data_IF_121852810199
#
_entry.id   IF_121852810199
#
_cell.length_a   1.000
_cell.length_b   1.000
_cell.length_c   1.000
_cell.angle_alpha   90.00
_cell.angle_beta   90.00
_cell.angle_gamma   90.00
#
_symmetry.space_group_name_H-M   'P 1'
#
loop_
_entity.id
_entity.type
_entity.pdbx_description
1 polymer ?
#
# COMPACT_ATOMS: atom_id res chain seq x y z
N UNK A 1 -41.00 -10.50 42.37
CA UNK A 1 -41.22 -11.23 41.73
C UNK A 1 -41.67 -10.94 40.63
N UNK A 2 -42.80 -10.45 39.99
CA UNK A 2 -43.46 -9.69 38.85
C UNK A 2 -42.48 -9.32 38.12
N UNK A 3 -41.04 -8.45 38.14
CA UNK A 3 -40.73 -8.06 37.21
C UNK A 3 -39.36 -9.09 37.00
N UNK A 4 -39.10 -10.13 37.39
CA UNK A 4 -37.77 -10.79 37.42
C UNK A 4 -38.20 -11.71 36.09
N UNK A 5 -39.75 -12.21 36.80
CA UNK A 5 -40.02 -13.37 35.59
C UNK A 5 -40.48 -12.22 33.98
N UNK A 6 -40.84 -11.03 34.30
CA UNK A 6 -40.77 -10.52 32.88
C UNK A 6 -39.23 -10.21 32.08
N UNK A 7 -38.10 -9.83 32.96
CA UNK A 7 -36.70 -9.83 32.66
C UNK A 7 -36.23 -11.33 32.28
N UNK A 8 -36.35 -12.63 32.40
CA UNK A 8 -36.31 -13.94 31.66
C UNK A 8 -37.19 -14.28 30.80
N UNK A 9 -38.43 -13.87 30.64
CA UNK A 9 -38.90 -14.08 29.45
C UNK A 9 -38.94 -13.72 28.16
N UNK A 10 -38.63 -11.86 28.86
CA UNK A 10 -37.84 -10.94 27.85
C UNK A 10 -36.41 -11.77 27.12
N UNK A 11 -35.40 -11.88 27.82
CA UNK A 11 -34.09 -12.29 27.47
C UNK A 11 -34.76 -13.88 26.59
N UNK A 12 -35.40 -14.47 27.21
CA UNK A 12 -35.78 -15.70 25.97
C UNK A 12 -36.12 -15.67 24.94
N UNK A 13 -37.03 -14.34 24.74
CA UNK A 13 -38.03 -14.02 23.68
C UNK A 13 -36.66 -13.63 22.79
N UNK A 14 -35.96 -12.09 23.41
CA UNK A 14 -34.75 -11.43 22.47
C UNK A 14 -33.72 -12.72 22.05
N UNK A 15 -33.50 -14.00 23.04
CA UNK A 15 -32.59 -14.87 22.52
C UNK A 15 -33.29 -16.15 21.56
N UNK A 16 -34.18 -15.88 21.29
CA UNK A 16 -34.79 -16.40 19.89
C UNK A 16 -35.32 -16.30 18.91
N UNK A 17 -35.29 -14.93 19.17
CA UNK A 17 -35.26 -13.52 17.98
C UNK A 17 -34.07 -13.36 17.27
N UNK A 18 -32.87 -13.77 18.09
CA UNK A 18 -31.63 -13.52 17.78
C UNK A 18 -31.08 -14.92 17.10
N UNK A 19 -31.88 -16.10 17.41
CA UNK A 19 -31.29 -17.30 17.05
C UNK A 19 -31.69 -17.79 16.03
N UNK A 20 -33.39 -17.39 15.74
CA UNK A 20 -33.58 -17.10 14.19
C UNK A 20 -33.22 -16.25 13.32
N UNK A 21 -32.73 -15.14 13.77
CA UNK A 21 -32.12 -14.20 12.67
C UNK A 21 -30.77 -15.00 12.31
N UNK A 22 -29.83 -15.58 13.26
CA UNK A 22 -28.70 -16.02 13.27
C UNK A 22 -28.82 -17.67 12.47
N UNK A 23 -30.28 -18.27 12.60
CA UNK A 23 -30.28 -19.67 11.88
C UNK A 23 -31.12 -19.44 10.30
N UNK A 24 -31.62 -18.49 9.73
CA UNK A 24 -32.35 -17.46 8.70
C UNK A 24 -31.35 -17.67 7.85
N UNK A 25 -29.77 -16.50 8.19
CA UNK A 25 -28.35 -16.52 7.62
C UNK A 25 -28.04 -17.62 7.33
N UNK A 26 -27.55 -18.79 8.01
CA UNK A 26 -26.78 -19.66 8.24
C UNK A 26 -27.75 -20.85 7.61
N UNK A 27 -28.74 -21.13 7.16
CA UNK A 27 -29.82 -21.85 6.42
C UNK A 27 -29.93 -21.25 4.77
N UNK A 28 -29.07 -20.82 4.52
CA UNK A 28 -29.25 -20.03 2.84
C UNK A 28 -30.20 -19.52 2.56
N UNK A 29 -30.36 -18.30 2.85
CA UNK A 29 -32.19 -17.26 2.19
C UNK A 29 -31.06 -16.02 1.49
N UNK A 30 -29.29 -15.45 2.41
CA UNK A 30 -29.43 -14.36 1.90
C UNK A 30 -27.98 -14.87 1.73
N UNK A 31 -27.72 -15.44 0.39
CA UNK A 31 -26.25 -15.53 -0.01
C UNK A 31 -25.48 -14.44 -0.71
N UNK A 32 -24.32 -15.20 -0.21
CA UNK A 32 -23.30 -13.71 -0.21
C UNK A 32 -23.15 -13.01 0.94
N UNK A 33 -23.86 -12.91 2.22
CA UNK A 33 -23.81 -12.03 3.63
C UNK A 33 -23.18 -13.05 4.35
N UNK A 34 -22.09 -12.80 4.87
CA UNK A 34 -20.96 -13.39 6.14
C UNK A 34 -21.84 -12.90 7.21
N UNK A 35 -21.83 -13.41 8.29
CA UNK A 35 -22.29 -12.51 9.57
C UNK A 35 -21.05 -12.89 10.36
N UNK A 36 -20.83 -12.12 11.32
CA UNK A 36 -20.08 -12.35 12.33
C UNK A 36 -20.39 -11.50 13.84
N UNK A 37 -20.46 -12.56 14.61
CA UNK A 37 -21.12 -12.43 16.04
C UNK A 37 -20.33 -11.55 17.07
N UNK A 38 -20.44 -10.76 17.97
CA UNK A 38 -19.92 -10.03 18.76
C UNK A 38 -18.51 -10.89 19.57
N UNK A 39 -19.08 -11.74 20.20
CA UNK A 39 -18.06 -13.16 20.54
C UNK A 39 -16.54 -13.48 19.27
N UNK A 40 -16.61 -13.49 18.40
CA UNK A 40 -16.14 -14.18 17.53
C UNK A 40 -15.57 -12.94 16.41
N UNK A 41 -15.55 -11.50 16.90
CA UNK A 41 -14.73 -10.35 16.38
C UNK A 41 -14.04 -9.82 17.47
N UNK A 42 -12.67 -10.01 17.57
CA UNK A 42 -11.47 -9.57 18.68
C UNK A 42 -10.75 -8.38 18.30
N UNK A 43 -11.42 -7.62 16.78
CA UNK A 43 -10.81 -6.45 16.54
C UNK A 43 -11.02 -5.36 17.12
N UNK A 44 -10.14 -4.46 17.87
CA UNK A 44 -10.23 -3.28 18.50
C UNK A 44 -9.60 -2.24 18.07
N UNK A 45 -9.72 -1.13 18.14
CA UNK A 45 -9.39 0.59 17.80
C UNK A 45 -7.98 0.39 18.04
N UNK A 46 -7.36 -0.23 18.87
CA UNK A 46 -6.14 0.25 19.80
C UNK A 46 -5.29 -1.29 19.29
N UNK A 47 -5.72 -2.16 18.12
CA UNK A 47 -5.17 -2.94 16.95
C UNK A 47 -4.70 -2.11 15.90
N UNK A 48 -5.56 -0.60 15.75
CA UNK A 48 -4.78 -0.05 14.69
C UNK A 48 -3.64 0.30 14.73
N UNK A 49 -2.59 0.38 14.07
CA UNK A 49 -1.41 1.28 14.39
C UNK A 49 -1.04 2.28 13.44
N UNK A 50 -0.64 3.18 13.88
CA UNK A 50 -0.61 4.80 12.96
C UNK A 50 -2.17 5.56 12.77
N UNK A 51 -2.71 6.05 11.83
CA UNK A 51 -3.84 6.43 11.64
C UNK A 51 -4.53 7.20 12.65
N UNK A 52 -3.64 8.40 13.33
CA UNK A 52 -4.25 8.94 14.88
C UNK A 52 -5.61 9.79 14.28
N UNK A 53 -5.61 10.53 13.82
CA UNK A 53 -6.80 11.10 12.86
C UNK A 53 -8.39 10.28 12.72
N UNK A 54 -7.83 9.73 11.64
CA UNK A 54 -8.86 8.41 11.88
C UNK A 54 -9.57 8.00 13.10
N UNK A 55 -8.38 7.13 14.39
CA UNK A 55 -8.62 7.01 15.29
C UNK A 55 -10.04 7.55 16.34
N UNK A 56 -9.15 9.30 15.84
CA UNK A 56 -9.94 10.22 16.85
C UNK A 56 -11.20 10.47 15.94
N UNK A 57 -11.62 10.27 14.91
CA UNK A 57 -12.82 10.49 13.96
C UNK A 57 -13.71 8.83 14.47
N UNK A 58 -12.85 8.00 14.42
CA UNK A 58 -13.83 6.43 15.15
C UNK A 58 -14.00 6.70 16.52
N UNK A 59 -13.34 7.08 17.85
CA UNK A 59 -13.58 7.41 19.03
C UNK A 59 -14.52 7.75 18.62
N UNK A 60 -14.44 9.06 18.56
CA UNK A 60 -16.08 10.42 18.46
C UNK A 60 -17.45 9.73 17.92
N UNK A 61 -17.50 8.77 16.29
CA UNK A 61 -18.51 8.12 16.29
C UNK A 61 -18.81 7.05 17.01
N UNK A 62 -17.94 6.29 17.86
CA UNK A 62 -18.32 5.15 18.68
C UNK A 62 -18.69 5.78 20.10
N UNK A 63 -18.53 6.85 20.48
CA UNK A 63 -19.07 7.57 21.81
C UNK A 63 -20.27 7.88 21.17
N UNK A 64 -20.55 8.62 20.05
CA UNK A 64 -22.13 8.65 19.67
C UNK A 64 -23.14 7.64 18.80
N UNK A 65 -22.10 7.12 18.47
CA UNK A 65 -23.49 5.00 18.77
C UNK A 65 -23.96 4.42 19.40
N UNK A 66 -23.13 4.86 20.60
CA UNK A 66 -23.49 4.09 22.11
C UNK A 66 -24.17 5.19 22.67
N UNK A 67 -23.97 6.30 22.47
CA UNK A 67 -25.31 7.25 23.72
C UNK A 67 -26.10 7.87 22.65
N UNK A 68 -26.27 7.45 21.54
CA UNK A 68 -27.34 7.82 20.65
C UNK A 68 -28.54 8.68 21.10
N UNK A 69 -28.91 8.56 22.27
CA UNK A 69 -30.16 9.33 23.22
C UNK A 69 -29.63 10.87 23.49
N UNK A 70 -28.68 11.02 24.03
CA UNK A 70 -27.72 11.79 24.26
C UNK A 70 -27.55 12.91 22.59
N UNK A 71 -27.04 11.95 22.22
CA UNK A 71 -26.92 12.82 20.63
C UNK A 71 -27.80 13.40 20.04
N UNK A 72 -28.63 12.53 19.44
CA UNK A 72 -29.92 13.09 19.49
C UNK A 72 -30.61 14.36 20.10
N UNK A 73 -30.14 14.63 20.96
CA UNK A 73 -30.69 16.06 21.95
C UNK A 73 -30.34 16.60 21.48
N UNK A 74 -28.82 16.46 21.03
CA UNK A 74 -28.14 18.09 20.34
C UNK A 74 -27.67 18.08 19.09
N UNK A 75 -27.53 17.25 18.31
CA UNK A 75 -27.66 17.27 17.03
C UNK A 75 -28.88 16.41 16.17
N UNK A 76 -29.87 16.84 15.19
CA UNK A 76 -31.29 16.07 14.98
C UNK A 76 -30.78 15.00 14.06
N UNK A 77 -29.77 15.01 13.40
CA UNK A 77 -28.70 14.22 12.46
C UNK A 77 -27.50 13.76 13.21
N UNK A 78 -27.43 11.74 13.81
CA UNK A 78 -26.23 11.09 14.05
C UNK A 78 -26.06 10.27 12.72
N UNK A 79 -25.09 10.71 11.92
CA UNK A 79 -24.68 9.76 10.82
C UNK A 79 -24.58 8.37 11.24
N UNK A 80 -25.04 7.81 9.77
CA UNK A 80 -25.44 6.43 10.27
C UNK A 80 -24.46 5.81 9.17
N UNK A 81 -24.01 5.91 8.41
CA UNK A 81 -23.31 5.60 6.90
C UNK A 81 -21.82 6.34 6.41
N UNK A 82 -20.70 5.29 6.76
CA UNK A 82 -19.65 5.89 6.11
C UNK A 82 -19.09 5.37 5.27
N UNK A 83 -18.45 6.19 3.86
CA UNK A 83 -17.60 5.62 2.97
C UNK A 83 -16.49 5.56 3.38
N UNK A 84 -15.77 4.99 3.51
CA UNK A 84 -13.98 4.60 3.89
C UNK A 84 -13.70 4.15 2.32
N UNK A 85 -12.44 5.35 2.45
CA UNK A 85 -11.96 5.63 1.02
C UNK A 85 -10.49 5.43 1.15
N UNK A 86 -9.83 4.66 0.20
CA UNK A 86 -8.35 4.90 -0.02
C UNK A 86 -7.86 3.79 -0.58
N UNK A 87 -6.35 3.48 -0.68
CA UNK A 87 -6.02 2.47 -1.62
C UNK A 87 -6.22 1.55 -0.64
N UNK A 88 -5.78 0.03 -1.23
CA UNK A 88 -6.25 -1.38 -1.00
C UNK A 88 -5.16 -1.67 0.02
N UNK A 89 -5.25 -2.22 1.03
CA UNK A 89 -4.52 -2.80 2.13
C UNK A 89 -4.18 -1.82 3.28
N UNK A 90 -4.66 -0.70 3.07
CA UNK A 90 -4.52 0.35 4.33
C UNK A 90 -6.33 0.73 5.43
N UNK A 91 -6.17 -0.81 5.69
CA UNK A 91 -6.93 -1.57 7.45
C UNK A 91 -8.56 -0.51 7.32
N UNK A 92 -9.10 -0.39 6.33
CA UNK A 92 -10.74 0.21 5.51
C UNK A 92 -11.54 -0.95 5.99
N UNK A 93 -11.43 -2.18 5.76
CA UNK A 93 -12.18 -3.39 6.61
C UNK A 93 -12.02 -3.63 8.48
N UNK A 94 -11.00 -3.71 8.96
CA UNK A 94 -10.22 -3.27 9.76
C UNK A 94 -11.12 -2.07 10.51
N UNK A 95 -10.79 -1.17 10.28
CA UNK A 95 -11.66 0.12 10.87
C UNK A 95 -13.14 -0.38 10.97
N UNK A 96 -13.47 -0.72 10.47
CA UNK A 96 -15.20 -1.32 10.59
C UNK A 96 -15.06 -2.17 11.24
N UNK A 97 -14.34 -3.20 11.77
CA UNK A 97 -14.36 -4.54 12.21
C UNK A 97 -13.90 -4.07 13.76
N UNK A 98 -13.26 -3.19 14.00
CA UNK A 98 -12.79 -2.71 15.52
C UNK A 98 -13.63 -1.59 15.83
N UNK A 99 -14.16 -0.64 15.28
CA UNK A 99 -15.40 -0.29 15.55
C UNK A 99 -16.77 -1.02 16.38
N UNK A 100 -16.91 -2.51 15.28
CA UNK A 100 -18.19 -3.16 16.09
C UNK A 100 -17.35 -3.97 16.95
N UNK A 101 -16.51 -4.30 17.08
CA UNK A 101 -15.75 -4.76 18.51
C UNK A 101 -15.40 -3.67 19.56
N UNK A 102 -15.49 -2.54 19.12
CA UNK A 102 -15.63 -1.32 20.33
C UNK A 102 -16.99 -0.77 21.06
N UNK A 103 -18.00 -1.37 19.95
CA UNK A 103 -19.46 -0.95 20.15
C UNK A 103 -20.02 -2.65 20.44
N UNK A 104 -19.62 -3.71 20.39
CA UNK A 104 -20.08 -4.88 20.76
C UNK A 104 -21.51 -5.47 19.72
N UNK A 105 -21.00 -4.61 18.60
CA UNK A 105 -22.01 -5.04 17.18
C UNK A 105 -22.06 -6.51 16.93
N UNK A 106 -23.21 -6.72 15.72
CA UNK A 106 -22.88 -7.94 15.24
C UNK A 106 -22.87 -7.44 14.03
N UNK A 107 -21.56 -8.03 13.17
CA UNK A 107 -21.50 -7.27 11.81
C UNK A 107 -22.12 -8.50 10.41
N UNK A 108 -22.77 -8.07 9.64
CA UNK A 108 -23.20 -8.22 7.96
C UNK A 108 -22.14 -7.65 7.48
N UNK A 109 -21.55 -8.52 6.74
CA UNK A 109 -21.02 -8.15 6.02
C UNK A 109 -21.13 -8.62 4.17
N UNK A 110 -21.00 -7.63 3.37
CA UNK A 110 -21.60 -8.09 1.69
C UNK A 110 -20.78 -8.05 1.08
N UNK A 111 -20.32 -8.00 0.01
CA UNK A 111 -19.84 -6.82 -1.27
C UNK A 111 -20.71 -6.31 -2.14
N UNK A 112 -20.38 -5.27 -2.39
CA UNK A 112 -21.17 -4.26 -3.77
C UNK A 112 -21.67 -5.13 -4.91
N UNK A 113 -20.83 -5.94 -5.14
CA UNK A 113 -21.31 -7.18 -6.48
C UNK A 113 -22.51 -8.30 -5.55
N UNK A 114 -22.28 -8.46 -4.41
CA UNK A 114 -23.63 -9.51 -3.82
C UNK A 114 -24.50 -8.35 -3.94
N UNK A 115 -24.86 -7.03 -3.33
CA UNK A 115 -25.75 -6.30 -3.35
C UNK A 115 -26.59 -5.84 -4.98
N UNK A 116 -25.49 -5.70 -6.00
CA UNK A 116 -25.94 -5.69 -7.00
C UNK A 116 -27.12 -6.52 -7.60
N UNK A 117 -26.55 -8.12 -6.88
CA UNK A 117 -27.45 -9.31 -7.74
C UNK A 117 -28.41 -9.38 -6.94
N UNK A 118 -28.60 -8.92 -5.51
CA UNK A 118 -29.87 -9.29 -4.58
C UNK A 118 -31.51 -8.66 -5.66
N UNK A 119 -32.46 -9.40 -4.76
CA UNK A 119 -33.76 -8.73 -5.27
C UNK A 119 -34.04 -7.88 -3.98
N UNK A 120 -34.99 -7.12 -4.74
CA UNK A 120 -35.57 -5.48 -3.75
C UNK A 120 -35.61 -6.50 -2.07
N UNK A 121 -36.84 -7.69 -2.65
CA UNK A 121 -37.13 -8.39 -1.07
C UNK A 121 -36.19 -8.65 -0.06
N UNK A 122 -34.53 -9.02 -0.81
CA UNK A 122 -33.29 -9.40 -0.31
C UNK A 122 -32.78 -8.42 0.62
N UNK A 123 -32.89 -6.86 -0.26
CA UNK A 123 -32.71 -5.64 0.42
C UNK A 123 -33.38 -5.68 1.69
N UNK A 124 -34.77 -5.74 1.74
CA UNK A 124 -35.15 -5.57 2.73
C UNK A 124 -34.97 -6.76 3.80
N UNK A 125 -35.22 -7.50 3.81
CA UNK A 125 -34.76 -8.96 4.26
C UNK A 125 -33.18 -8.43 5.37
N UNK A 126 -32.22 -8.01 4.23
CA UNK A 126 -30.96 -7.69 5.02
C UNK A 126 -30.86 -6.49 6.33
N UNK A 127 -31.95 -5.48 5.67
CA UNK A 127 -32.03 -4.14 6.62
C UNK A 127 -33.09 -5.26 7.85
N UNK A 128 -33.92 -6.10 7.82
CA UNK A 128 -34.57 -6.62 8.66
C UNK A 128 -33.50 -7.37 9.70
N UNK A 129 -32.75 -8.02 8.98
CA UNK A 129 -31.60 -8.79 9.82
C UNK A 129 -31.14 -7.53 11.36
N UNK A 130 -30.61 -7.08 10.19
CA UNK A 130 -29.64 -6.02 11.20
C UNK A 130 -30.50 -5.56 12.16
N UNK A 131 -31.51 -5.24 11.85
CA UNK A 131 -32.89 -4.49 12.98
C UNK A 131 -32.89 -5.50 14.36
N UNK A 132 -33.08 -6.74 13.59
CA UNK A 132 -32.83 -7.94 14.63
C UNK A 132 -31.90 -8.39 15.23
N UNK A 133 -30.93 -7.93 14.93
CA UNK A 133 -29.29 -8.31 15.59
C UNK A 133 -28.59 -6.97 15.98
N UNK A 134 -29.42 -5.75 16.13
CA UNK A 134 -29.02 -4.28 16.90
C UNK A 134 -28.81 -4.52 17.94
N UNK A 135 -27.38 -4.58 18.65
CA UNK A 135 -26.37 -3.09 17.90
C UNK A 135 -25.86 -4.03 16.39
N UNK A 136 -25.76 -3.66 15.63
CA UNK A 136 -25.78 -4.16 14.31
C UNK A 136 -24.32 -2.84 13.22
N UNK A 137 -23.48 -3.41 12.63
CA UNK A 137 -22.69 -2.96 11.61
C UNK A 137 -23.22 -3.76 10.24
N UNK A 138 -23.17 -3.15 9.22
CA UNK A 138 -23.25 -3.25 7.85
C UNK A 138 -21.98 -3.41 7.23
N UNK A 139 -21.36 -4.05 6.47
CA UNK A 139 -20.01 -3.89 5.68
C UNK A 139 -20.16 -4.05 4.36
N UNK A 140 -20.38 -3.03 3.68
CA UNK A 140 -20.38 -3.20 2.19
C UNK A 140 -18.50 -3.43 1.14
N UNK A 141 -18.43 -4.25 1.00
CA UNK A 141 -17.12 -4.35 0.43
C UNK A 141 -16.84 -3.84 -0.73
N UNK A 142 -15.98 -2.94 -1.29
CA UNK A 142 -15.78 -2.59 -2.78
C UNK A 142 -16.98 -2.33 -3.28
N UNK A 143 -17.84 -1.03 -3.10
CA UNK A 143 -19.01 -0.21 -3.38
C UNK A 143 -18.75 0.30 -4.84
N UNK A 144 -17.86 0.72 -5.75
CA UNK A 144 -17.68 0.79 -6.62
C UNK A 144 -18.23 0.22 -7.60
N UNK A 145 -18.61 -1.17 -7.39
CA UNK A 145 -19.40 -2.00 -8.56
C UNK A 145 -20.85 -1.31 -8.34
N UNK A 146 -21.14 -1.45 -6.98
CA UNK A 146 -22.75 -1.11 -6.95
C UNK A 146 -22.88 0.71 -7.24
N UNK A 147 -22.31 1.41 -7.01
CA UNK A 147 -22.18 3.21 -7.50
C UNK A 147 -22.48 2.95 -9.09
N UNK A 148 -21.27 2.27 -9.73
CA UNK A 148 -21.38 2.37 -10.96
C UNK A 148 -22.19 1.52 -12.25
N UNK A 149 -22.79 0.47 -11.80
CA UNK A 149 -23.49 -0.31 -12.27
C UNK A 149 -24.82 0.42 -12.55
N UNK A 150 -25.39 0.94 -13.59
CA UNK A 150 -26.21 1.76 -14.45
C UNK A 150 -27.24 0.71 -14.89
N UNK A 151 -27.36 -0.92 -14.67
CA UNK A 151 -28.56 -1.70 -15.42
C UNK A 151 -29.76 -1.31 -14.51
N UNK A 152 -31.08 -1.49 -14.92
CA UNK A 152 -32.61 -1.55 -14.47
C UNK A 152 -32.24 -1.75 -13.40
N UNK A 153 -32.28 -3.55 -13.13
CA UNK A 153 -32.34 -3.82 -11.42
C UNK A 153 -30.91 -3.15 -10.73
N UNK A 154 -29.71 -2.76 -10.49
CA UNK A 154 -29.19 -2.41 -9.68
C UNK A 154 -29.59 -0.90 -9.66
N UNK A 155 -30.20 -0.24 -9.93
CA UNK A 155 -31.12 1.08 -9.59
C UNK A 155 -32.12 0.71 -9.44
N UNK A 156 -32.83 0.03 -9.42
CA UNK A 156 -34.13 -0.37 -8.27
C UNK A 156 -33.54 -0.84 -6.74
N UNK A 157 -32.32 -2.12 -6.95
CA UNK A 157 -31.61 -1.96 -5.72
C UNK A 157 -31.32 -1.01 -5.18
N UNK A 158 -30.62 0.18 -5.81
CA UNK A 158 -30.09 1.31 -5.04
C UNK A 158 -31.29 2.16 -4.50
N UNK A 159 -32.57 2.32 -5.11
CA UNK A 159 -33.70 3.04 -4.55
C UNK A 159 -34.17 2.19 -3.22
N UNK A 160 -34.75 0.77 -3.17
CA UNK A 160 -34.76 0.01 -2.30
C UNK A 160 -33.50 0.26 -0.67
N UNK A 161 -32.26 0.51 -1.43
CA UNK A 161 -31.18 0.42 -0.23
C UNK A 161 -31.44 1.56 0.03
N UNK A 162 -31.51 3.03 -0.19
CA UNK A 162 -32.04 4.26 0.00
C UNK A 162 -32.84 4.37 0.74
N UNK A 163 -34.44 4.17 0.14
CA UNK A 163 -35.43 4.26 1.23
C UNK A 163 -35.57 3.08 2.35
N UNK A 164 -34.54 2.49 2.54
CA UNK A 164 -34.24 1.51 4.05
C UNK A 164 -33.23 2.51 4.90
N UNK A 165 -32.61 2.97 4.24
CA UNK A 165 -31.64 3.76 4.75
C UNK A 165 -32.10 5.04 5.38
N UNK A 166 -33.51 5.76 5.12
CA UNK A 166 -34.31 6.69 5.25
C UNK A 166 -34.97 6.17 6.69
N UNK A 167 -35.68 5.23 6.75
CA UNK A 167 -36.26 4.29 7.26
C UNK A 167 -35.64 4.16 8.86
N UNK A 168 -34.62 4.00 8.33
CA UNK A 168 -33.17 4.02 9.81
C UNK A 168 -32.88 4.95 10.47
N UNK A 169 -33.49 6.35 9.58
CA UNK A 169 -33.13 7.63 10.15
C UNK A 169 -34.52 7.43 11.22
N UNK A 170 -35.52 7.51 10.99
CA UNK A 170 -37.04 7.52 11.50
C UNK A 170 -36.75 6.85 13.12
N UNK A 171 -36.26 5.19 12.80
CA UNK A 171 -36.67 4.26 13.62
C UNK A 171 -35.35 4.63 14.77
N UNK A 172 -34.52 5.36 15.16
CA UNK A 172 -33.18 5.43 15.64
C UNK A 172 -32.63 3.82 16.32
N UNK A 173 -32.73 3.10 15.35
CA UNK A 173 -31.72 1.78 15.48
C UNK A 173 -30.45 1.80 15.86
N UNK A 174 -29.80 0.94 17.06
CA UNK A 174 -28.08 0.87 16.81
C UNK A 174 -27.51 0.26 15.77
N UNK A 175 -27.87 0.76 14.26
CA UNK A 175 -27.19 0.20 12.91
C UNK A 175 -26.63 1.24 12.55
N UNK A 176 -24.84 0.97 12.15
CA UNK A 176 -23.88 1.36 11.14
C UNK A 176 -23.58 1.03 10.01
N UNK A 177 -23.63 1.60 8.93
CA UNK A 177 -23.44 1.34 7.99
C UNK A 177 -21.78 1.51 7.01
N UNK A 178 -20.48 0.63 6.69
CA UNK A 178 -19.90 1.05 6.27
C UNK A 178 -19.51 0.17 4.74
N UNK A 179 -19.22 1.79 4.15
CA UNK A 179 -19.15 1.32 2.35
C UNK A 179 -17.33 0.91 2.78
N UNK A 180 -16.50 0.12 1.71
CA UNK A 180 -15.63 0.54 1.05
C UNK A 180 -14.73 0.98 -0.36
N UNK A 181 -14.11 2.23 -0.86
CA UNK A 181 -14.15 2.05 -1.59
C UNK A 181 -12.29 2.25 -2.20
N UNK A 182 -12.02 1.67 -3.51
CA UNK A 182 -10.85 1.89 -3.83
C UNK A 182 -10.58 2.69 -5.08
N UNK A 183 -10.39 4.01 -4.75
CA UNK A 183 -10.88 5.36 -6.34
C UNK A 183 -9.76 4.57 -7.05
N UNK A 184 -10.50 4.73 -8.33
CA UNK A 184 -9.88 4.61 -9.82
C UNK A 184 -9.83 5.86 -10.46
N UNK A 185 -8.50 6.49 -10.83
CA UNK A 185 -8.51 7.96 -11.36
C UNK A 185 -8.90 8.38 -12.49
N UNK A 186 -9.76 7.53 -13.35
CA UNK A 186 -10.21 7.53 -14.94
C UNK A 186 -12.13 7.64 -13.90
N UNK A 187 -12.44 7.31 -12.80
CA UNK A 187 -13.91 6.91 -12.36
C UNK A 187 -14.36 8.17 -11.66
N UNK A 188 -15.20 8.81 -12.06
CA UNK A 188 -15.99 9.38 -11.16
C UNK A 188 -17.42 8.53 -10.50
N UNK A 189 -17.43 8.82 -9.05
CA UNK A 189 -18.28 7.79 -7.96
C UNK A 189 -19.57 8.95 -7.94
N UNK A 190 -21.16 9.09 -8.11
CA UNK A 190 -20.88 9.83 -7.43
C UNK A 190 -22.26 8.50 -5.95
N UNK A 191 -21.33 9.51 -4.93
CA UNK A 191 -21.56 8.87 -4.07
C UNK A 191 -22.57 9.63 -2.98
N UNK A 192 -23.18 10.92 -3.56
CA UNK A 192 -24.27 12.13 -2.69
C UNK A 192 -25.58 10.94 -2.44
N UNK A 193 -25.73 11.35 -1.08
CA UNK A 193 -26.78 9.94 -0.53
C UNK A 193 -26.75 8.64 -0.10
N UNK A 194 -25.52 8.11 -0.72
CA UNK A 194 -25.52 7.03 -0.23
C UNK A 194 -24.52 6.51 0.97
N UNK A 195 -24.24 8.25 1.58
CA UNK A 195 -23.40 7.68 2.59
C UNK A 195 -23.05 9.45 3.34
N UNK A 196 -23.32 8.94 4.62
CA UNK A 196 -23.18 10.56 5.25
C UNK A 196 -21.78 11.35 5.33
N UNK A 197 -21.22 10.10 5.58
CA UNK A 197 -19.93 11.11 5.32
C UNK A 197 -18.46 9.82 4.36
N UNK A 198 -17.63 10.64 4.22
CA UNK A 198 -16.41 9.70 3.55
C UNK A 198 -14.89 10.26 4.49
N UNK A 199 -14.37 8.86 4.90
CA UNK A 199 -13.10 9.01 6.10
C UNK A 199 -12.32 8.38 4.87
N UNK A 200 -11.54 9.70 4.82
CA UNK A 200 -10.18 9.04 4.36
C UNK A 200 -8.57 8.22 4.87
N UNK A 201 -8.83 6.50 4.17
CA UNK A 201 -7.96 6.30 4.95
C UNK A 201 -6.50 6.18 4.07
N UNK A 202 -5.70 7.07 4.10
CA UNK A 202 -4.33 7.34 3.05
C UNK A 202 -3.59 6.18 3.37
N UNK A 203 -2.12 6.10 2.81
CA UNK A 203 -1.05 5.25 3.47
C UNK A 203 -0.52 6.11 4.49
N UNK A 204 0.55 5.21 5.09
CA UNK A 204 1.11 5.32 6.46
C UNK A 204 1.80 6.15 6.38
N UNK A 205 1.87 7.53 7.15
CA UNK A 205 2.70 8.67 7.48
C UNK A 205 4.08 7.97 7.59
N UNK A 206 5.20 8.73 7.77
CA UNK A 206 6.42 8.23 8.19
C UNK A 206 6.27 8.04 9.43
N UNK A 207 5.35 8.70 10.79
CA UNK A 207 5.42 8.36 12.27
C UNK A 207 4.82 7.27 12.21
N UNK A 208 3.42 7.00 11.33
CA UNK A 208 2.80 5.69 11.25
C UNK A 208 3.63 4.13 11.53
N UNK A 209 4.81 4.52 10.09
CA UNK A 209 5.52 3.40 9.80
C UNK A 209 6.44 3.18 11.08
N UNK A 210 7.03 4.20 11.62
CA UNK A 210 7.98 3.83 12.49
C UNK A 210 7.26 3.48 13.53
N UNK A 211 5.88 3.89 14.28
CA UNK A 211 5.25 3.14 15.18
C UNK A 211 4.69 1.89 14.90
N UNK A 212 4.39 1.30 13.71
CA UNK A 212 4.12 0.29 12.96
C UNK A 212 5.60 -0.87 13.30
N UNK A 213 6.29 -0.28 12.76
CA UNK A 213 7.75 -1.15 13.55
C UNK A 213 8.01 -1.45 14.28
N UNK A 214 8.04 -0.02 15.31
CA UNK A 214 8.40 -0.13 16.87
C UNK A 214 7.37 -1.41 17.39
N UNK A 215 5.86 -1.15 17.39
CA UNK A 215 4.95 -1.84 18.22
C UNK A 215 5.11 -3.20 17.71
N UNK A 216 5.28 -4.23 16.44
CA UNK A 216 5.65 -5.55 15.86
C UNK A 216 7.21 -5.81 15.79
N UNK A 217 7.79 -5.22 16.00
CA UNK A 217 9.41 -5.57 16.41
C UNK A 217 9.41 -5.55 17.62
N UNK A 218 8.92 -5.15 18.43
CA UNK A 218 9.21 -4.96 20.38
C UNK A 218 9.80 -5.95 20.81
N UNK A 219 9.50 -7.09 20.25
CA UNK A 219 9.65 -8.79 20.91
C UNK A 219 10.97 -9.30 20.04
N UNK A 220 11.66 -8.72 19.42
CA UNK A 220 13.00 -8.86 18.71
C UNK A 220 14.25 -8.48 19.28
N UNK A 221 15.15 -9.12 19.65
CA UNK A 221 16.45 -8.14 20.06
C UNK A 221 16.73 -7.65 18.97
N UNK A 222 16.75 -6.63 19.02
CA UNK A 222 17.78 -5.41 18.04
C UNK A 222 19.52 -5.40 18.03
N UNK A 223 20.04 -5.70 16.95
CA UNK A 223 21.30 -5.27 16.71
C UNK A 223 21.81 -3.88 16.73
N UNK A 224 22.67 -3.13 17.04
CA UNK A 224 23.02 -1.79 16.98
C UNK A 224 22.89 -1.45 15.20
N UNK A 225 23.32 -2.03 14.84
CA UNK A 225 23.64 -1.22 13.32
C UNK A 225 21.88 -0.87 12.74
N UNK A 226 20.80 -1.43 13.33
CA UNK A 226 19.22 -1.41 13.11
C UNK A 226 18.62 0.07 13.46
N UNK A 227 18.12 0.30 12.10
CA UNK A 227 17.31 1.84 12.21
C UNK A 227 16.13 1.26 11.54
N UNK A 228 15.13 1.41 12.91
CA UNK A 228 13.93 1.52 12.09
C UNK A 228 13.20 2.78 11.09
N UNK A 229 13.87 3.63 11.63
CA UNK A 229 14.21 5.56 10.91
C UNK A 229 14.31 4.80 9.32
N UNK A 230 15.37 4.21 9.10
CA UNK A 230 15.42 4.07 7.84
C UNK A 230 14.63 2.66 7.38
N UNK A 231 14.49 1.24 7.58
CA UNK A 231 13.46 0.85 7.33
C UNK A 231 12.24 1.49 6.68
N UNK A 232 11.49 2.13 7.84
CA UNK A 232 10.70 2.94 7.40
C UNK A 232 10.32 4.20 6.51
N UNK A 233 11.81 4.77 5.90
CA UNK A 233 11.93 5.09 4.25
C UNK A 233 12.04 4.37 3.64
N UNK A 234 12.63 3.31 3.34
CA UNK A 234 12.83 1.75 2.68
C UNK A 234 10.97 1.74 2.23
N UNK A 235 9.88 1.71 3.13
CA UNK A 235 8.96 1.41 2.87
C UNK A 235 7.62 2.77 2.44
N UNK A 236 8.11 3.99 2.08
CA UNK A 236 7.51 4.83 1.60
C UNK A 236 6.73 3.87 0.69
N UNK A 237 4.80 4.21 0.54
CA UNK A 237 4.37 4.57 -0.58
C UNK A 237 3.63 2.66 -0.49
N UNK A 238 3.74 2.12 0.70
CA UNK A 238 3.42 1.05 0.71
C UNK A 238 2.13 0.51 2.04
N UNK A 239 1.41 -0.14 1.52
CA UNK A 239 -0.11 -0.11 2.55
C UNK A 239 0.49 -0.91 3.69
N UNK A 240 -0.37 -1.13 4.55
CA UNK A 240 -0.41 -1.62 5.98
C UNK A 240 -0.25 -3.16 5.61
N UNK A 241 -1.33 -3.73 5.16
CA UNK A 241 -1.06 -4.97 4.65
C UNK A 241 0.53 -5.59 4.03
N UNK A 242 1.30 -4.39 3.17
CA UNK A 242 2.58 -4.49 2.77
C UNK A 242 3.18 -4.82 4.16
N UNK A 243 3.34 -4.43 5.23
CA UNK A 243 3.90 -4.34 6.37
C UNK A 243 3.64 -5.30 7.15
N UNK A 244 2.55 -6.49 6.70
CA UNK A 244 2.10 -6.91 7.62
C UNK A 244 3.03 -8.56 7.14
N UNK A 245 2.72 -8.33 5.74
CA UNK A 245 3.85 -9.57 4.86
C UNK A 245 5.21 -9.12 5.26
N UNK A 246 5.61 -8.23 5.31
CA UNK A 246 7.19 -7.72 5.86
C UNK A 246 7.49 -8.65 7.23
N UNK A 247 6.43 -8.22 8.25
CA UNK A 247 6.33 -8.99 9.46
C UNK A 247 6.78 -10.20 9.75
N UNK A 248 5.90 -10.76 8.80
CA UNK A 248 5.38 -12.07 8.54
C UNK A 248 7.30 -12.98 8.11
N UNK A 249 7.39 -12.19 7.12
CA UNK A 249 8.77 -12.76 6.43
C UNK A 249 10.02 -12.17 6.84
N UNK A 250 10.02 -11.29 7.91
CA UNK A 250 10.91 -11.56 8.98
C UNK A 250 11.19 -12.58 10.43
N UNK A 251 9.31 -12.75 10.26
CA UNK A 251 9.50 -14.21 11.68
C UNK A 251 10.25 -15.34 10.74
N UNK A 252 9.70 -15.85 9.53
CA UNK A 252 10.32 -17.09 8.68
C UNK A 252 11.48 -16.62 9.00
N UNK A 253 12.71 -15.85 8.21
CA UNK A 253 13.98 -15.59 8.02
C UNK A 253 14.57 -15.77 9.49
N UNK A 254 13.73 -15.09 10.62
CA UNK A 254 14.82 -15.14 12.28
C UNK A 254 14.18 -16.77 12.45
N UNK A 255 13.45 -17.08 12.15
CA UNK A 255 13.08 -18.53 12.97
C UNK A 255 13.82 -19.71 11.86
N UNK A 256 13.87 -19.27 10.48
CA UNK A 256 15.09 -20.28 9.49
C UNK A 256 16.48 -19.75 10.37
N UNK A 257 17.08 -18.67 10.54
CA UNK A 257 18.27 -18.71 11.27
C UNK A 257 18.89 -18.67 12.42
N UNK A 258 17.48 -19.24 13.42
CA UNK A 258 17.36 -19.82 14.70
C UNK A 258 17.85 -18.97 15.41
N UNK A 259 17.44 -17.71 15.06
CA UNK A 259 18.29 -16.24 16.02
C UNK A 259 16.29 -15.65 16.37
N UNK A 260 16.67 -14.77 17.41
CA UNK A 260 15.63 -13.25 17.88
C UNK A 260 16.60 -12.73 17.93
N UNK A 261 17.72 -12.09 16.89
CA UNK A 261 18.18 -10.99 16.60
C UNK A 261 17.70 -10.62 15.19
N UNK A 262 17.15 -9.21 15.24
CA UNK A 262 17.81 -8.60 13.91
C UNK A 262 18.41 -8.05 13.03
N UNK A 263 18.81 -7.69 12.13
CA UNK A 263 20.21 -7.65 11.50
C UNK A 263 19.65 -6.79 10.31
N UNK A 264 20.31 -6.05 9.81
CA UNK A 264 20.51 -5.24 8.56
C UNK A 264 20.14 -6.20 7.16
N UNK A 265 20.72 -7.09 7.31
CA UNK A 265 20.87 -8.20 6.03
C UNK A 265 19.28 -8.90 6.19
N UNK A 266 18.75 -9.20 7.56
CA UNK A 266 17.49 -9.54 7.72
C UNK A 266 16.40 -8.77 6.87
N UNK A 267 16.63 -7.78 7.24
CA UNK A 267 15.81 -6.30 6.80
C UNK A 267 15.73 -6.25 5.43
N UNK A 268 16.70 -6.17 4.85
CA UNK A 268 16.98 -5.60 3.52
C UNK A 268 16.52 -6.68 3.08
N UNK A 269 16.48 -7.91 3.15
CA UNK A 269 15.93 -9.50 2.68
C UNK A 269 14.82 -9.20 2.50
N UNK A 270 13.70 -8.93 3.83
CA UNK A 270 12.58 -8.65 4.36
C UNK A 270 12.17 -7.25 2.90
N UNK A 271 12.57 -6.80 3.14
CA UNK A 271 11.94 -5.04 2.19
C UNK A 271 12.57 -5.46 0.79
N UNK A 272 13.20 -6.49 0.76
CA UNK A 272 13.56 -6.73 -1.01
C UNK A 272 12.41 -8.04 -1.50
N UNK A 273 11.59 -9.00 -0.35
CA UNK A 273 10.62 -9.79 -0.74
C UNK A 273 9.39 -8.45 -0.96
N UNK A 274 9.11 -8.08 -0.41
CA UNK A 274 7.68 -7.05 -0.35
C UNK A 274 7.89 -6.13 -1.53
N UNK A 275 9.21 -5.95 -2.10
CA UNK A 275 9.31 -5.32 -3.76
C UNK A 275 9.13 -5.99 -4.42
N UNK A 276 9.14 -7.03 -4.37
CA UNK A 276 9.04 -8.61 -5.97
C UNK A 276 7.41 -9.10 -5.69
N UNK A 277 7.07 -8.84 -7.47
CA UNK A 277 6.20 -10.05 -7.72
C UNK A 277 6.16 -11.05 -7.57
N UNK A 278 6.20 -12.00 -6.56
CA UNK A 278 6.66 -13.75 -6.92
C UNK A 278 7.07 -13.94 -8.31
N UNK A 279 7.93 -14.87 -8.44
CA UNK A 279 8.58 -15.45 -9.54
C UNK A 279 9.71 -16.10 -8.74
N UNK A 280 9.60 -17.44 -8.75
CA UNK A 280 10.55 -18.09 -7.82
C UNK A 280 11.66 -18.74 -8.95
N UNK A 281 13.37 -18.22 -9.51
CA UNK A 281 13.84 -18.92 -10.48
C UNK A 281 15.36 -18.88 -9.88
N UNK A 282 15.72 -20.08 -9.43
CA UNK A 282 17.36 -19.88 -9.15
C UNK A 282 17.74 -20.14 -10.36
N UNK A 283 19.04 -19.17 -10.65
CA UNK A 283 19.46 -19.25 -12.40
C UNK A 283 21.10 -18.44 -11.65
N UNK A 284 22.00 -19.98 -11.59
CA UNK A 284 23.32 -19.58 -10.90
C UNK A 284 24.30 -18.94 -12.03
N UNK A 285 24.51 -17.44 -11.75
CA UNK A 285 25.20 -16.73 -12.69
C UNK A 285 26.76 -17.07 -12.87
N UNK A 286 27.28 -16.88 -14.26
CA UNK A 286 28.41 -17.17 -14.50
C UNK A 286 29.02 -16.02 -13.56
N UNK A 287 30.93 -16.12 -13.66
CA UNK A 287 31.41 -15.17 -13.29
C UNK A 287 31.31 -13.77 -14.05
N UNK A 288 31.10 -13.79 -15.45
CA UNK A 288 31.37 -12.77 -16.33
C UNK A 288 29.85 -11.80 -16.03
N UNK A 289 28.82 -12.71 -15.66
CA UNK A 289 27.30 -11.91 -15.82
C UNK A 289 27.00 -11.14 -13.82
N UNK A 290 28.11 -11.63 -13.24
CA UNK A 290 28.43 -11.59 -11.99
C UNK A 290 29.43 -10.27 -12.03
N UNK A 291 30.10 -10.13 -12.62
CA UNK A 291 31.02 -8.79 -13.16
C UNK A 291 30.36 -7.73 -13.90
N UNK A 292 29.44 -8.03 -14.95
CA UNK A 292 28.40 -7.43 -15.20
C UNK A 292 27.85 -6.58 -14.45
N UNK A 293 26.80 -7.70 -13.57
CA UNK A 293 26.02 -6.88 -12.31
C UNK A 293 26.32 -6.06 -11.99
N UNK A 294 27.78 -6.30 -11.31
CA UNK A 294 28.98 -5.27 -10.36
C UNK A 294 29.04 -3.86 -11.15
N UNK A 295 29.22 -3.71 -11.95
CA UNK A 295 29.48 -3.10 -12.81
C UNK A 295 28.63 -1.79 -13.01
N UNK A 296 27.02 -2.74 -13.40
CA UNK A 296 25.64 -2.19 -13.68
C UNK A 296 25.39 -1.42 -12.24
N UNK A 297 25.35 -2.19 -11.18
CA UNK A 297 24.61 -1.81 -9.69
C UNK A 297 25.81 -0.54 -9.10
N UNK A 298 26.81 -0.42 -9.69
CA UNK A 298 28.45 0.82 -8.93
C UNK A 298 27.67 1.59 -10.01
N UNK A 299 27.41 1.42 -11.36
CA UNK A 299 27.05 2.89 -12.17
C UNK A 299 25.12 3.22 -11.52
N UNK A 300 24.75 2.56 -10.95
CA UNK A 300 23.77 3.48 -10.33
C UNK A 300 23.64 4.23 -9.18
N UNK A 301 24.77 3.12 -8.58
CA UNK A 301 25.28 3.59 -6.79
C UNK A 301 26.07 5.17 -6.73
N UNK A 302 26.85 4.68 -8.24
CA UNK A 302 27.93 6.54 -8.30
C UNK A 302 27.10 7.94 -9.12
N UNK A 303 26.02 7.68 -9.75
CA UNK A 303 24.93 8.30 -9.89
C UNK A 303 24.44 9.32 -8.59
N UNK A 304 24.07 7.83 -7.81
CA UNK A 304 23.18 8.41 -6.68
C UNK A 304 23.93 9.29 -5.34
N UNK A 305 25.34 8.62 -5.42
CA UNK A 305 26.48 9.29 -4.35
C UNK A 305 26.59 10.16 -4.38
N UNK A 306 26.81 10.68 -6.49
CA UNK A 306 27.07 12.19 -7.20
C UNK A 306 25.43 13.29 -6.97
N UNK A 307 24.57 12.70 -6.89
CA UNK A 307 23.33 14.02 -6.18
C UNK A 307 22.90 13.85 -4.88
N UNK A 308 24.21 14.40 -4.11
CA UNK A 308 23.80 14.33 -2.87
C UNK A 308 22.58 15.05 -1.38
N UNK A 309 21.98 15.64 -2.95
CA UNK A 309 20.55 16.68 -2.61
C UNK A 309 19.40 16.05 -2.30
N UNK A 310 19.30 14.95 -2.79
CA UNK A 310 18.18 14.23 -3.41
C UNK A 310 17.61 12.82 -2.36
N UNK A 311 18.65 11.87 -2.92
CA UNK A 311 18.63 10.56 -2.32
C UNK A 311 20.01 10.61 -1.54
N UNK A 312 20.43 9.33 -0.78
CA UNK A 312 21.65 9.05 -0.16
C UNK A 312 21.34 7.49 -0.45
N UNK A 313 22.55 6.73 -1.28
CA UNK A 313 22.65 5.44 -1.17
C UNK A 313 22.49 4.17 0.63
N UNK A 314 21.91 3.39 0.32
CA UNK A 314 21.86 2.72 1.15
C UNK A 314 22.42 1.65 1.18
N UNK A 315 22.15 0.81 -0.12
CA UNK A 315 23.33 -0.98 -0.03
C UNK A 315 23.05 -1.02 -1.53
N UNK A 316 24.50 -1.65 -2.35
CA UNK A 316 24.42 -2.11 -3.45
C UNK A 316 25.00 -3.61 -3.39
N UNK A 317 23.80 -4.43 -4.34
CA UNK A 317 24.21 -6.05 -3.68
C UNK A 317 24.24 -6.60 -5.35
N UNK A 318 24.81 -7.62 -5.65
CA UNK A 318 24.70 -8.45 -6.74
C UNK A 318 24.51 -9.90 -6.37
N UNK A 319 23.51 -9.92 -5.12
CA UNK A 319 22.72 -10.90 -4.22
C UNK A 319 21.34 -10.91 -5.48
N UNK A 320 21.15 -12.10 -6.45
CA UNK A 320 20.16 -12.63 -7.08
C UNK A 320 18.90 -12.44 -6.37
N UNK A 321 17.85 -11.62 -6.50
CA UNK A 321 16.37 -12.04 -6.10
C UNK A 321 15.65 -12.21 -7.18
N UNK A 322 14.69 -12.90 -7.08
CA UNK A 322 13.29 -13.70 -8.42
C UNK A 322 13.28 -12.83 -9.59
N UNK A 323 14.01 -11.27 -9.88
CA UNK A 323 13.68 -10.88 -10.99
C UNK A 323 15.00 -10.15 -11.89
N UNK A 324 15.83 -10.03 -10.73
CA UNK A 324 16.97 -8.82 -10.91
C UNK A 324 18.34 -9.42 -10.65
N UNK A 325 19.63 -9.32 -11.76
CA UNK A 325 21.11 -9.98 -11.58
C UNK A 325 21.71 -9.35 -10.59
N UNK A 326 20.80 -7.76 -9.86
CA UNK A 326 21.67 -7.11 -8.85
C UNK A 326 20.56 -6.00 -8.11
N UNK A 327 21.09 -5.68 -7.14
CA UNK A 327 20.07 -4.28 -7.06
C UNK A 327 20.82 -3.17 -6.30
N UNK A 328 20.69 -2.24 -6.25
CA UNK A 328 21.01 -0.78 -5.64
C UNK A 328 19.50 -0.06 -5.07
N UNK A 329 19.87 -0.02 -3.72
CA UNK A 329 18.79 0.86 -3.18
C UNK A 329 19.13 2.18 -2.54
N UNK A 330 19.04 3.35 -2.82
CA UNK A 330 18.18 4.44 -2.10
C UNK A 330 17.57 5.26 -1.27
N UNK A 331 17.58 5.61 -0.45
CA UNK A 331 17.37 6.34 0.64
C UNK A 331 17.05 8.06 0.30
N UNK A 332 15.07 8.16 -0.13
CA UNK A 332 14.93 9.62 -0.14
C UNK A 332 15.19 10.31 1.24
N UNK A 333 16.23 11.56 1.11
CA UNK A 333 16.22 12.46 1.93
C UNK A 333 15.26 13.08 2.71
N UNK A 334 14.00 13.16 1.92
CA UNK A 334 12.79 13.99 2.12
C UNK A 334 11.57 12.82 1.98
N UNK A 335 10.27 13.22 2.44
CA UNK A 335 9.10 12.40 2.09
C UNK A 335 8.43 13.37 0.86
N UNK A 336 8.49 12.84 -0.32
CA UNK A 336 7.85 13.78 -1.40
C UNK A 336 6.32 13.96 -1.26
N UNK A 337 5.92 15.07 -0.92
CA UNK A 337 4.55 15.75 -1.39
C UNK A 337 4.04 15.94 -2.57
N UNK A 338 5.08 16.51 -3.56
CA UNK A 338 5.22 16.88 -4.71
C UNK A 338 6.60 16.78 -5.29
N UNK A 339 6.68 15.67 -6.50
CA UNK A 339 8.24 15.54 -7.27
C UNK A 339 8.10 17.16 -7.84
N UNK A 340 9.37 17.43 -7.74
CA UNK A 340 10.08 18.89 -8.63
C UNK A 340 10.72 18.17 -9.75
N UNK A 341 10.75 19.17 -10.90
CA UNK A 341 11.52 18.63 -12.49
C UNK A 341 12.43 18.12 -11.73
N UNK A 342 13.88 18.27 -10.93
CA UNK A 342 14.66 18.15 -10.54
C UNK A 342 14.57 16.23 -9.79
N UNK A 343 13.71 16.45 -9.23
CA UNK A 343 13.90 14.67 -8.69
C UNK A 343 13.53 14.03 -9.28
N UNK A 344 12.45 14.16 -11.05
CA UNK A 344 12.23 13.29 -12.02
C UNK A 344 13.28 13.07 -12.90
N UNK A 345 14.33 14.07 -13.44
CA UNK A 345 15.58 14.34 -13.96
C UNK A 345 16.49 13.42 -13.13
N UNK A 346 16.52 13.48 -12.11
CA UNK A 346 17.34 12.22 -11.06
C UNK A 346 17.22 11.29 -11.17
N UNK A 347 15.65 10.38 -10.96
CA UNK A 347 15.17 9.58 -11.54
C UNK A 347 15.63 9.14 -12.78
N UNK A 348 15.29 9.55 -13.65
CA UNK A 348 16.22 9.33 -15.46
C UNK A 348 17.45 9.36 -15.59
N UNK A 349 17.74 10.03 -14.58
CA UNK A 349 19.59 9.87 -14.50
C UNK A 349 19.83 8.64 -13.90
N UNK A 350 19.51 8.47 -12.72
CA UNK A 350 19.94 6.99 -12.03
C UNK A 350 19.51 5.87 -12.58
N UNK A 351 18.25 5.91 -13.26
CA UNK A 351 17.73 4.55 -13.99
C UNK A 351 19.03 4.69 -15.44
N UNK A 352 19.51 5.05 -16.00
CA UNK A 352 20.48 4.93 -17.36
C UNK A 352 21.68 5.14 -16.18
N UNK A 353 22.23 5.11 -15.64
CA UNK A 353 23.17 4.86 -14.74
C UNK A 353 24.23 3.50 -15.00
N UNK A 354 23.63 2.23 -14.93
CA UNK A 354 23.65 1.14 -15.05
C UNK A 354 23.87 0.83 -16.42
N UNK A 355 23.71 1.26 -17.09
CA UNK A 355 23.44 0.81 -18.71
C UNK A 355 24.56 1.51 -19.53
N UNK A 356 24.89 2.61 -19.04
CA UNK A 356 26.00 3.98 -19.17
C UNK A 356 27.38 3.03 -18.88
N UNK A 357 26.91 2.91 -17.25
CA UNK A 357 28.93 1.99 -16.54
C UNK A 357 29.07 0.84 -17.70
N UNK A 358 27.97 0.18 -18.05
CA UNK A 358 28.30 -1.01 -18.67
C UNK A 358 28.73 -0.99 -19.91
N UNK A 359 28.89 0.35 -21.15
CA UNK A 359 29.08 0.67 -22.18
C UNK A 359 30.32 1.34 -21.89
N UNK A 360 30.62 2.01 -21.11
CA UNK A 360 31.77 2.90 -20.46
C UNK A 360 32.94 0.96 -20.27
N UNK A 361 32.84 0.47 -19.26
CA UNK A 361 33.49 -0.84 -19.14
C UNK A 361 33.42 -1.43 -20.35
N UNK A 362 33.00 -1.70 -21.03
CA UNK A 362 33.16 -2.52 -22.47
C UNK A 362 32.88 -3.98 -21.97
N UNK A 363 31.05 -3.82 -21.19
CA UNK A 363 31.04 -5.39 -20.46
C UNK A 363 30.18 -6.20 -21.81
N UNK A 364 30.37 -7.29 -22.48
CA UNK A 364 29.55 -8.11 -22.79
C UNK A 364 28.48 -7.66 -22.90
N UNK A 365 27.55 -7.84 -24.06
CA UNK A 365 25.84 -8.03 -24.03
C UNK A 365 25.63 -9.28 -23.63
N UNK A 366 25.16 -9.52 -22.10
CA UNK A 366 24.60 -10.65 -21.67
C UNK A 366 23.28 -10.19 -22.40
N UNK A 367 22.20 -11.16 -23.11
CA UNK A 367 21.06 -11.09 -23.90
C UNK A 367 20.13 -10.99 -22.41
N UNK A 368 20.04 -10.67 -21.38
CA UNK A 368 19.37 -10.79 -20.28
C UNK A 368 19.38 -9.90 -19.35
N UNK A 369 20.72 -8.84 -19.15
CA UNK A 369 20.74 -7.92 -18.35
C UNK A 369 20.99 -6.61 -19.08
N UNK A 370 20.81 -6.34 -20.17
CA UNK A 370 21.04 -5.21 -20.53
C UNK A 370 19.90 -4.99 -21.43
N UNK A 371 18.43 -5.76 -21.63
CA UNK A 371 17.36 -5.51 -22.36
C UNK A 371 16.21 -5.03 -21.08
N UNK A 372 16.78 -6.21 -19.85
CA UNK A 372 15.47 -6.08 -18.63
C UNK A 372 15.60 -5.01 -18.07
N UNK A 373 16.68 -5.05 -17.56
CA UNK A 373 17.33 -3.66 -16.64
C UNK A 373 16.90 -2.51 -16.62
N UNK A 374 17.20 -2.20 -17.89
CA UNK A 374 16.97 -0.38 -17.59
C UNK A 374 15.80 0.01 -18.14
N UNK A 375 15.15 -0.64 -18.13
CA UNK A 375 13.43 -0.25 -18.43
C UNK A 375 12.75 -0.89 -16.64
N UNK A 376 13.20 -2.12 -16.58
CA UNK A 376 12.73 -2.17 -14.60
C UNK A 376 13.57 -1.27 -14.05
N UNK A 377 14.82 -0.92 -13.84
CA UNK A 377 15.25 0.51 -13.25
C UNK A 377 14.57 1.89 -13.51
N UNK A 378 14.25 1.89 -14.46
CA UNK A 378 12.82 3.22 -14.68
C UNK A 378 12.18 3.00 -13.87
N UNK A 379 11.17 1.61 -14.66
CA UNK A 379 10.05 1.48 -13.62
C UNK A 379 9.57 1.25 -12.16
N UNK A 380 11.16 1.17 -12.07
CA UNK A 380 11.37 0.63 -10.55
C UNK A 380 11.43 1.94 -9.05
N UNK A 381 11.94 2.85 -10.10
CA UNK A 381 11.95 4.10 -9.55
C UNK A 381 11.03 5.39 -10.07
N UNK A 382 9.69 5.14 -10.80
CA UNK A 382 9.13 6.16 -11.33
C UNK A 382 7.55 5.94 -10.97
N UNK A 383 6.95 6.45 -10.29
CA UNK A 383 5.46 6.34 -10.27
C UNK A 383 4.91 7.02 -11.90
N UNK A 384 5.79 7.60 -12.75
CA UNK A 384 5.18 7.64 -13.88
C UNK A 384 5.42 6.84 -14.87
N UNK A 385 6.04 5.70 -14.49
CA UNK A 385 6.85 4.27 -15.25
C UNK A 385 5.70 3.80 -15.96
N UNK A 386 4.26 3.62 -15.16
CA UNK A 386 2.95 3.26 -15.73
C UNK A 386 2.59 3.23 -17.01
N UNK A 387 3.39 4.28 -17.46
CA UNK A 387 3.20 5.16 -18.98
C UNK A 387 4.16 5.03 -19.83
N UNK A 388 5.28 5.06 -19.26
CA UNK A 388 6.69 4.86 -20.38
C UNK A 388 7.21 3.26 -20.14
N UNK A 389 7.47 3.07 -21.79
CA UNK A 389 8.47 1.95 -21.97
C UNK A 389 9.45 2.07 -22.99
N UNK A 390 10.95 2.88 -22.12
CA UNK A 390 11.45 3.19 -22.36
C UNK A 390 12.89 1.56 -22.84
N UNK A 391 12.52 1.51 -24.40
CA UNK A 391 13.23 0.14 -24.68
C UNK A 391 14.58 1.39 -24.86
N UNK A 392 15.64 0.73 -24.33
CA UNK A 392 17.23 0.78 -24.83
C UNK A 392 17.24 -0.18 -25.77
N UNK A 393 17.96 0.59 -26.95
CA UNK A 393 18.47 -0.22 -28.06
C UNK A 393 19.26 0.89 -29.01
N UNK A 394 20.48 1.05 -29.02
CA UNK A 394 21.38 1.30 -29.31
C UNK A 394 21.66 1.90 -30.48
N UNK A 395 21.06 2.44 -31.32
CA UNK A 395 20.82 3.33 -33.23
C UNK A 395 19.13 4.39 -32.96
N UNK A 396 18.64 5.13 -32.68
CA UNK A 396 17.48 5.59 -32.87
C UNK A 396 16.44 4.32 -32.72
N UNK A 397 15.61 4.48 -31.70
CA UNK A 397 13.79 4.72 -31.77
C UNK A 397 12.87 4.46 -31.16
N UNK A 398 12.00 5.66 -30.52
CA UNK A 398 10.70 5.67 -30.03
C UNK A 398 10.77 4.90 -28.78
N UNK A 399 10.56 6.13 -27.46
CA UNK A 399 9.36 5.58 -26.49
C UNK A 399 8.05 5.13 -27.47
N UNK A 400 7.86 3.46 -26.88
CA UNK A 400 5.98 3.19 -26.99
C UNK A 400 5.84 3.27 -25.80
N UNK A 401 4.96 3.89 -25.85
CA UNK A 401 3.76 3.92 -24.95
C UNK A 401 2.97 3.16 -24.69
N UNK A 402 3.27 2.00 -24.03
CA UNK A 402 2.50 1.20 -23.66
C UNK A 402 1.85 1.38 -22.26
N UNK A 403 0.13 1.40 -23.02
CA UNK A 403 -0.59 1.70 -21.99
C UNK A 403 -0.97 0.50 -21.57
N UNK A 404 -0.37 -0.34 -20.32
CA UNK A 404 -0.66 -1.44 -19.93
C UNK A 404 -1.58 -1.24 -18.94
N UNK A 405 -2.46 -0.74 -19.23
CA UNK A 405 -4.11 -1.77 -18.77
C UNK A 405 -5.18 -1.28 -19.38
N UNK A 406 -5.75 -1.71 -20.11
CA UNK A 406 -7.06 -2.08 -20.60
C UNK A 406 -7.16 -1.00 -21.89
N UNK A 407 -6.71 -1.57 -23.06
CA UNK A 407 -7.31 -1.63 -24.67
C UNK A 407 -7.71 -0.25 -25.05
N UNK A 408 -7.70 1.28 -24.23
CA UNK A 408 -7.64 2.23 -24.79
C UNK A 408 -6.91 3.50 -25.10
N UNK A 409 -6.78 3.89 -26.19
CA UNK A 409 -6.18 5.18 -26.64
C UNK A 409 -6.24 6.47 -26.38
N UNK A 410 -5.64 6.69 -24.88
CA UNK A 410 -6.11 8.54 -24.24
C UNK A 410 -5.48 9.43 -25.00
N UNK A 411 -6.55 10.43 -25.69
CA UNK A 411 -6.27 11.94 -25.89
C UNK A 411 -5.06 12.40 -25.95
N UNK A 412 -4.59 12.02 -24.35
CA UNK A 412 -4.10 13.48 -23.65
C UNK A 412 -2.56 12.56 -23.98
N UNK A 413 -2.51 11.02 -23.89
CA UNK A 413 -1.42 10.40 -24.35
C UNK A 413 -0.82 10.52 -25.86
N UNK A 414 -1.39 10.45 -26.77
CA UNK A 414 -1.03 11.22 -28.14
C UNK A 414 -0.79 12.56 -28.25
N UNK A 415 -0.44 13.38 -27.43
CA UNK A 415 -0.59 14.69 -27.10
C UNK A 415 1.44 15.13 -26.59
N UNK A 416 1.83 13.92 -25.99
CA UNK A 416 3.04 13.29 -25.79
C UNK A 416 4.08 14.02 -26.61
N UNK A 417 5.02 14.50 -26.72
CA UNK A 417 5.56 15.22 -27.63
C UNK A 417 6.96 14.28 -27.71
N UNK A 418 7.18 13.09 -28.52
CA UNK A 418 8.12 12.11 -28.57
C UNK A 418 9.05 12.72 -28.36
N UNK A 419 9.57 13.73 -29.61
CA UNK A 419 10.70 14.28 -29.74
C UNK A 419 11.36 15.16 -28.31
N UNK A 420 10.69 16.08 -27.65
CA UNK A 420 11.17 16.51 -26.15
C UNK A 420 10.93 15.40 -25.32
N UNK A 421 10.72 14.14 -24.83
CA UNK A 421 10.98 13.20 -24.20
C UNK A 421 12.42 12.38 -24.53
N UNK A 422 13.03 12.51 -25.99
CA UNK A 422 14.01 12.02 -27.21
C UNK A 422 15.40 12.74 -26.35
N UNK A 423 15.04 14.27 -26.48
CA UNK A 423 15.69 15.62 -25.68
C UNK A 423 15.92 15.13 -23.98
N UNK A 424 15.16 15.00 -23.24
CA UNK A 424 14.86 15.07 -22.01
C UNK A 424 16.12 13.64 -21.17
N UNK A 425 15.75 12.38 -22.51
CA UNK A 425 16.54 11.30 -21.87
C UNK A 425 17.69 11.36 -22.49
N UNK A 426 18.13 12.29 -23.60
CA UNK A 426 19.28 12.25 -24.10
C UNK A 426 20.19 13.29 -23.11
N UNK A 427 19.90 13.75 -22.56
CA UNK A 427 20.28 14.95 -22.09
C UNK A 427 20.72 14.41 -20.47
N UNK A 428 19.83 13.34 -19.82
CA UNK A 428 19.71 12.66 -18.81
C UNK A 428 20.95 11.56 -18.89
N UNK A 429 21.08 10.86 -20.25
CA UNK A 429 22.33 9.94 -21.03
C UNK A 429 22.89 10.80 -21.27
N UNK A 430 23.63 11.99 -21.54
CA UNK A 430 24.83 12.69 -21.37
C UNK A 430 25.60 12.72 -19.66
N UNK A 431 24.50 13.39 -19.04
CA UNK A 431 24.83 13.67 -17.72
C UNK A 431 25.55 12.62 -17.16
N UNK A 432 24.85 10.85 -17.02
CA UNK A 432 25.07 9.81 -16.69
C UNK A 432 26.55 9.37 -17.14
N UNK A 433 27.10 10.03 -18.59
CA UNK A 433 27.67 9.52 -18.95
C UNK A 433 28.97 10.14 -18.45
N UNK A 434 29.00 11.42 -18.47
CA UNK A 434 30.16 12.39 -17.63
C UNK A 434 30.85 11.70 -16.64
N UNK A 435 29.49 11.84 -15.50
CA UNK A 435 29.95 11.51 -14.11
C UNK A 435 30.20 10.02 -14.20
N UNK A 436 30.15 9.18 -14.66
CA UNK A 436 30.54 7.20 -14.73
C UNK A 436 31.70 7.84 -15.65
N UNK A 437 31.99 8.41 -16.61
CA UNK A 437 33.86 8.67 -17.07
C UNK A 437 34.34 9.32 -16.07
N UNK A 438 34.09 10.62 -15.37
CA UNK A 438 35.01 11.62 -14.41
C UNK A 438 35.25 10.19 -12.91
N UNK A 439 34.42 9.31 -12.47
CA UNK A 439 34.51 8.32 -11.37
C UNK A 439 34.42 6.52 -11.62
N UNK A 440 35.49 6.69 -12.94
CA UNK A 440 36.22 4.93 -13.52
C UNK A 440 36.30 4.20 -12.23
N UNK A 441 36.88 5.23 -11.51
CA UNK A 441 38.38 4.22 -11.12
C UNK A 441 37.27 3.89 -9.76
N UNK A 442 36.65 4.45 -9.02
CA UNK A 442 36.02 4.43 -8.14
C UNK A 442 34.70 3.43 -8.48
N UNK A 443 34.27 3.48 -9.62
CA UNK A 443 33.27 2.41 -10.05
C UNK A 443 34.00 1.01 -10.19
N UNK A 444 35.05 0.62 -10.33
CA UNK A 444 36.38 -0.72 -10.77
C UNK A 444 36.34 -1.22 -9.00
N UNK A 445 36.49 0.21 -8.44
CA UNK A 445 36.70 -0.10 -6.67
C UNK A 445 35.39 -1.09 -6.11
N UNK A 446 34.50 -0.04 -6.48
CA UNK A 446 33.18 -0.52 -5.58
C UNK A 446 32.67 -1.95 -6.09
N UNK A 447 32.29 -2.06 -7.61
CA UNK A 447 32.28 -3.38 -8.19
C UNK A 447 32.95 -4.06 -7.88
N UNK A 448 34.31 -4.48 -7.59
CA UNK A 448 35.41 -5.19 -7.05
C UNK A 448 34.98 -5.61 -5.46
N UNK A 449 34.47 -4.82 -5.04
CA UNK A 449 33.88 -5.06 -3.07
C UNK A 449 32.73 -5.55 -3.37
N UNK A 450 32.05 -5.06 -4.22
CA UNK A 450 30.50 -6.07 -3.97
C UNK A 450 30.58 -7.37 -4.71
N UNK A 451 31.68 -7.67 -5.83
CA UNK A 451 32.20 -9.05 -5.69
C UNK A 451 32.44 -9.82 -4.61
N UNK A 452 33.44 -9.19 -4.25
CA UNK A 452 34.29 -9.81 -2.66
C UNK A 452 32.99 -9.57 -1.79
N UNK A 453 32.20 -9.18 -1.43
CA UNK A 453 31.14 -9.06 0.02
C UNK A 453 29.96 -9.61 -0.93
N UNK A 454 29.34 -9.45 -1.96
CA UNK A 454 28.20 -9.52 -2.45
C UNK A 454 26.79 -8.51 -2.19
N UNK A 455 27.14 -7.68 -0.70
CA UNK A 455 26.76 -6.80 -0.75
C UNK A 455 27.44 -5.53 0.16
N UNK A 456 27.38 -4.56 -0.61
CA UNK A 456 27.97 -3.15 -0.20
C UNK A 456 26.96 -2.39 0.96
N UNK A 457 27.37 -1.73 2.28
CA UNK A 457 26.28 -0.59 2.55
C UNK A 457 26.65 0.71 2.22
N UNK A 458 26.10 1.90 2.32
CA UNK A 458 26.40 3.32 1.84
C UNK A 458 27.99 3.53 2.79
N UNK A 459 28.01 3.26 3.78
CA UNK A 459 29.00 3.98 5.09
C UNK A 459 30.65 3.05 4.25
N UNK A 460 30.39 1.96 3.48
CA UNK A 460 31.83 1.41 3.00
C UNK A 460 31.99 1.99 1.30
N UNK A 461 30.89 2.05 0.42
CA UNK A 461 30.52 2.94 -0.91
C UNK A 461 31.09 4.19 -0.72
N UNK A 462 30.47 4.94 0.14
CA UNK A 462 31.14 6.52 -0.05
C UNK A 462 32.34 6.72 0.83
N UNK A 463 33.18 5.73 1.19
CA UNK A 463 34.53 5.40 1.82
C UNK A 463 35.44 5.66 0.58
N UNK A 464 35.16 4.45 -0.40
CA UNK A 464 35.60 4.30 -1.40
C UNK A 464 35.99 5.58 -3.14
N UNK A 465 34.52 6.92 -2.48
CA UNK A 465 34.48 8.06 -2.81
C UNK A 465 35.51 9.18 -2.38
N UNK A 466 35.71 8.84 -1.01
CA UNK A 466 36.28 10.04 -0.16
C UNK A 466 35.39 10.56 0.27
N UNK A 467 33.88 10.34 0.37
CA UNK A 467 32.62 11.39 0.48
C UNK A 467 32.44 10.59 2.20
N UNK A 468 32.01 11.26 2.59
CA UNK A 468 30.70 11.18 3.98
C UNK A 468 29.83 11.14 3.57
N UNK A 469 29.03 9.87 3.90
CA UNK A 469 27.58 9.53 4.04
C UNK A 469 26.77 10.65 4.26
N UNK A 470 25.81 11.31 3.26
CA UNK A 470 24.90 12.60 3.58
C UNK A 470 24.26 11.95 4.71
N UNK A 471 24.00 12.59 6.01
CA UNK A 471 22.47 12.34 6.70
C UNK A 471 21.32 12.85 6.47
N UNK A 472 20.64 12.10 6.85
CA UNK A 472 19.13 11.77 6.91
C UNK A 472 18.74 13.32 7.68
N UNK A 473 18.26 14.56 7.44
CA UNK A 473 17.55 15.50 8.36
C UNK A 473 16.19 15.87 8.24
N UNK A 474 15.81 14.74 9.08
CA UNK A 474 14.06 15.67 8.61
C UNK A 474 14.20 16.51 10.27
N UNK A 475 14.37 16.82 10.82
CA UNK A 475 14.25 17.65 12.43
C UNK A 475 14.29 19.05 11.80
N UNK A 476 14.95 19.01 10.30
CA UNK A 476 14.78 20.98 10.17
C UNK A 476 13.04 21.33 9.28
N UNK A 477 12.91 20.39 8.89
CA UNK A 477 11.26 20.71 7.92
C UNK A 477 10.11 20.60 9.21
N UNK A 478 10.06 20.10 10.44
CA UNK A 478 8.69 20.57 11.04
C UNK A 478 9.20 21.49 12.07
N UNK A 479 9.84 22.51 11.99
CA UNK A 479 10.25 23.84 12.17
C UNK A 479 9.56 24.92 11.49
N UNK A 480 9.37 25.06 10.31
CA UNK A 480 9.19 26.12 9.35
C UNK A 480 7.58 25.99 9.04
#
# INVERSE_FOLDING_TARGET
MKKLKIVVIISSFLYGFYGCAVEKIKNNKLDGIQLILPQDNRVRLDDLIGNHEIKQAARSIIAAFKDQQLYASVNKNFAKSFLLQGCAGNGKKMLAQAFAGETGSSILQLSGASLINMTPEQVHELFTQAKLMAPCVIVIDDVADFILETSEQAQQVMRVYLDEMDRLDEAQVPIMIFGTLIPQEDQSYNITGLFDFTLYLSQPSFQDRVEFLDAQLKDFKKNHDVDYNTVARLMIGRSYKDFVSFIDKIKNLTSRASTNCLSPELLDEAISYINQDSQEGFHIQTPEEQYASAIHEAGHAMIVMHYESQCRLHSVSVKQNSRSYGRMIDIALTEPYLQTEDELLYDITVALGGGVAEQIFNVPETKNITQENGLQDFISRSSVASDFEILSTKAHKIVKQRCLHAGGSCEACSAIDGEKMVEIVQACYEKATKIIVEHKQEIEQLAQLVLEKETVYADEAYAICGKKKPRCDFEKISKN
#
